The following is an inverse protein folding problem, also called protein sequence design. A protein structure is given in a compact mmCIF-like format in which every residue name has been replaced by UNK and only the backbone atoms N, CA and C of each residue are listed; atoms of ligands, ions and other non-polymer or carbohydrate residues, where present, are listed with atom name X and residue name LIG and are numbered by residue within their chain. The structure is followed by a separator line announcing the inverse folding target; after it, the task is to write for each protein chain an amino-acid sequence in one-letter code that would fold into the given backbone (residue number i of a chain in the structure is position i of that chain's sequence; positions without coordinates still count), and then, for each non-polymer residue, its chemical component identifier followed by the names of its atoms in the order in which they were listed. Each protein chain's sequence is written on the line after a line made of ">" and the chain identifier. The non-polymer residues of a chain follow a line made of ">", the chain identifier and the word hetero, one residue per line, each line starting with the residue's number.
data_IF_265693306936
#
_entry.id   IF_265693306936
#
_cell.length_a   1.000
_cell.length_b   1.000
_cell.length_c   1.000
_cell.angle_alpha   90.00
_cell.angle_beta   90.00
_cell.angle_gamma   90.00
#
_symmetry.space_group_name_H-M   'P 1'
#
loop_
_entity.id
_entity.type
_entity.pdbx_description
1 polymer ?
#
# COMPACT_ATOMS: atom_id res chain seq x y z
N UNK A 1 5.66 6.41 9.59
CA UNK A 1 4.66 5.55 9.11
C UNK A 1 3.53 5.93 9.47
N UNK A 2 2.77 6.28 8.54
CA UNK A 2 1.39 6.75 8.78
C UNK A 2 0.23 6.04 7.81
N UNK A 3 -1.20 5.75 8.85
CA UNK A 3 -2.17 5.42 8.05
C UNK A 3 -2.88 6.23 7.07
N UNK A 4 -3.34 5.59 5.71
CA UNK A 4 -4.02 6.93 4.95
C UNK A 4 -5.52 6.47 5.68
N UNK A 5 -6.44 7.66 6.21
CA UNK A 5 -7.41 7.46 7.07
C UNK A 5 -8.58 7.41 6.03
N UNK A 6 -8.64 8.30 5.46
CA UNK A 6 -9.42 8.99 3.72
C UNK A 6 -9.22 9.26 2.98
N UNK A 7 -9.53 9.15 1.98
CA UNK A 7 -9.64 10.45 0.46
C UNK A 7 -10.78 10.50 0.25
N UNK A 8 -10.85 11.47 0.17
CA UNK A 8 -12.07 12.04 -0.96
C UNK A 8 -11.57 12.66 -2.12
N UNK A 9 -12.77 12.15 -3.03
CA UNK A 9 -12.22 12.14 -4.63
C UNK A 9 -13.36 13.89 -4.79
N UNK A 10 -12.29 14.63 -5.58
CA UNK A 10 -13.24 16.11 -5.98
C UNK A 10 -13.83 16.11 -7.21
N UNK A 11 -14.81 16.64 -7.56
CA UNK A 11 -15.47 16.80 -9.29
C UNK A 11 -14.06 17.60 -9.95
N UNK A 12 -13.98 17.12 -10.57
CA UNK A 12 -12.71 17.80 -12.14
C UNK A 12 -13.47 19.52 -11.94
N UNK A 13 -14.45 20.03 -11.66
CA UNK A 13 -15.14 20.93 -12.15
C UNK A 13 -14.27 22.19 -11.05
N UNK A 14 -14.24 22.00 -9.93
CA UNK A 14 -13.80 22.26 -8.71
C UNK A 14 -12.23 23.25 -9.07
N UNK A 15 -11.27 23.25 -9.98
CA UNK A 15 -10.41 23.85 -10.34
C UNK A 15 -10.55 24.37 -11.78
N UNK A 16 -11.76 24.43 -12.39
CA UNK A 16 -11.80 24.98 -13.77
C UNK A 16 -11.99 26.24 -13.58
N UNK A 17 -12.69 26.79 -12.47
CA UNK A 17 -12.34 28.64 -12.39
C UNK A 17 -10.50 29.46 -12.40
N UNK A 18 -10.09 28.22 -11.99
CA UNK A 18 -8.32 28.46 -11.82
C UNK A 18 -7.43 28.08 -13.20
N UNK A 19 -8.29 27.78 -14.24
CA UNK A 19 -8.19 27.79 -15.60
C UNK A 19 -7.26 25.80 -15.62
N UNK A 20 -7.74 25.12 -14.58
CA UNK A 20 -7.07 23.97 -14.61
C UNK A 20 -8.12 22.45 -14.77
N UNK A 21 -7.73 21.60 -15.42
CA UNK A 21 -8.86 20.83 -15.50
C UNK A 21 -8.31 19.34 -15.36
N UNK A 22 -8.39 19.02 -14.38
CA UNK A 22 -7.84 18.21 -13.12
C UNK A 22 -8.62 17.62 -12.54
N UNK A 23 -9.03 15.86 -12.25
CA UNK A 23 -9.26 15.06 -10.77
C UNK A 23 -8.14 15.52 -9.63
N UNK A 24 -8.40 15.64 -8.67
CA UNK A 24 -7.50 15.63 -7.44
C UNK A 24 -8.99 14.98 -5.99
N UNK A 25 -8.08 14.74 -5.29
CA UNK A 25 -8.05 13.69 -4.13
C UNK A 25 -7.30 14.54 -3.10
N UNK A 26 -8.41 14.46 -1.93
CA UNK A 26 -7.48 15.11 -0.61
C UNK A 26 -7.57 13.81 0.05
N UNK A 27 -6.15 13.27 0.82
CA UNK A 27 -5.45 12.63 1.30
C UNK A 27 -5.42 13.05 2.53
N UNK A 28 -6.00 12.10 3.76
CA UNK A 28 -6.04 12.26 5.05
C UNK A 28 -4.65 11.87 5.82
N UNK A 29 -3.88 11.98 6.19
CA UNK A 29 -2.34 10.54 6.78
C UNK A 29 -2.73 10.99 8.38
N UNK A 30 -2.83 10.00 9.10
CA UNK A 30 -2.66 9.70 10.42
C UNK A 30 -1.13 9.42 10.86
N UNK A 31 -0.13 10.29 11.38
CA UNK A 31 0.71 9.39 11.87
C UNK A 31 0.51 7.99 12.64
N UNK A 32 1.71 6.73 12.56
CA UNK A 32 1.45 5.67 13.73
C UNK A 32 1.62 6.60 15.31
N UNK A 33 0.77 5.93 15.67
CA UNK A 33 0.77 6.04 17.63
C UNK A 33 2.18 5.13 17.78
N UNK A 34 2.96 5.22 18.76
CA UNK A 34 3.75 4.39 19.59
C UNK A 34 3.65 3.10 19.64
N UNK A 35 2.07 2.45 19.59
CA UNK A 35 1.84 1.54 19.71
C UNK A 35 1.86 0.45 18.20
N UNK A 36 0.93 1.37 17.66
CA UNK A 36 0.56 0.80 15.91
C UNK A 36 1.87 0.87 15.43
N UNK A 37 2.80 1.43 15.93
CA UNK A 37 4.19 1.70 15.19
C UNK A 37 5.05 0.18 15.67
N UNK A 38 4.82 0.08 16.82
CA UNK A 38 5.41 -1.33 17.31
C UNK A 38 4.53 -2.87 16.63
N UNK A 39 3.36 -2.39 16.91
CA UNK A 39 2.46 -3.19 16.33
C UNK A 39 2.82 -3.72 14.60
N UNK A 40 3.22 -2.91 13.98
CA UNK A 40 4.07 -3.14 12.48
C UNK A 40 5.30 -3.55 12.65
N UNK A 41 6.19 -3.22 13.57
CA UNK A 41 7.55 -3.62 13.51
C UNK A 41 7.48 -5.26 13.76
N UNK A 42 6.46 -5.50 14.45
CA UNK A 42 6.40 -7.14 15.03
C UNK A 42 5.90 -7.77 13.91
N UNK A 43 4.67 -7.24 13.68
CA UNK A 43 4.21 -7.77 12.14
C UNK A 43 5.42 -8.47 11.20
N UNK A 44 6.22 -7.01 10.84
CA UNK A 44 6.90 -7.12 9.82
C UNK A 44 7.92 -8.04 10.09
N UNK A 45 8.55 -8.10 11.13
CA UNK A 45 9.24 -9.17 11.61
C UNK A 45 9.16 -10.63 11.73
N UNK A 46 7.96 -10.71 12.03
CA UNK A 46 7.38 -12.14 11.86
C UNK A 46 7.28 -12.40 11.09
N UNK A 47 6.49 -11.65 10.08
CA UNK A 47 6.17 -12.36 8.02
C UNK A 47 7.41 -12.20 7.48
N UNK A 48 9.03 -11.57 8.28
CA UNK A 48 9.92 -11.76 7.38
C UNK A 48 10.28 -13.15 7.79
N UNK A 49 10.46 -13.40 9.13
CA UNK A 49 11.04 -14.60 9.85
C UNK A 49 10.39 -15.65 9.25
N UNK A 50 9.32 -15.78 9.18
CA UNK A 50 8.55 -16.73 8.20
C UNK A 50 8.86 -17.25 6.87
N UNK A 51 9.17 -16.16 6.06
CA UNK A 51 9.63 -16.00 4.45
C UNK A 51 10.86 -16.74 4.49
N UNK A 52 11.67 -16.13 5.33
CA UNK A 52 13.36 -16.68 5.33
C UNK A 52 13.25 -17.99 5.76
N UNK A 53 12.60 -18.31 6.86
CA UNK A 53 12.55 -19.83 7.17
C UNK A 53 12.18 -20.91 5.98
N UNK A 54 10.98 -20.28 4.75
CA UNK A 54 10.05 -20.77 3.97
C UNK A 54 11.22 -21.58 3.02
N UNK A 55 12.43 -20.57 2.76
CA UNK A 55 13.20 -20.41 1.81
C UNK A 55 14.66 -20.69 1.65
N UNK A 56 14.92 -20.78 3.44
CA UNK A 56 16.14 -21.12 3.92
C UNK A 56 17.04 -22.71 3.00
N UNK A 57 16.15 -23.52 3.08
CA UNK A 57 16.44 -25.01 2.73
C UNK A 57 16.95 -24.99 0.96
N UNK A 58 16.17 -24.14 0.44
CA UNK A 58 16.30 -24.22 -1.07
C UNK A 58 17.67 -22.94 -1.06
N UNK A 59 17.51 -22.52 -0.30
CA UNK A 59 18.72 -21.45 -0.58
C UNK A 59 20.13 -22.11 -0.19
N UNK A 60 20.29 -22.62 0.73
CA UNK A 60 21.24 -23.31 1.38
C UNK A 60 21.57 -24.47 0.46
N UNK A 61 20.86 -25.16 -0.13
CA UNK A 61 20.74 -26.18 -0.94
C UNK A 61 21.49 -25.97 -2.75
N UNK A 62 21.00 -24.73 -3.21
CA UNK A 62 21.39 -24.13 -4.11
C UNK A 62 22.70 -23.35 -4.10
N UNK A 63 23.04 -22.79 -2.97
CA UNK A 63 24.18 -22.01 -2.87
C UNK A 63 25.54 -23.51 -2.65
N UNK A 64 25.44 -24.71 -1.87
CA UNK A 64 26.27 -25.46 -2.11
C UNK A 64 26.15 -26.01 -3.48
N UNK A 65 25.83 -26.36 -4.19
CA UNK A 65 25.23 -26.81 -5.56
C UNK A 65 26.18 -26.01 -6.02
N UNK A 66 26.31 -24.32 -6.34
CA UNK A 66 27.36 -23.23 -6.69
C UNK A 66 28.93 -23.38 -6.37
N UNK A 67 28.76 -23.39 -5.00
CA UNK A 67 29.88 -23.36 -4.16
C UNK A 67 30.78 -24.31 -4.84
N UNK A 68 30.22 -25.78 -4.76
CA UNK A 68 30.96 -26.80 -5.14
C UNK A 68 30.80 -26.92 -6.86
N UNK A 69 30.43 -25.94 -7.36
CA UNK A 69 30.77 -26.29 -8.93
C UNK A 69 32.08 -25.19 -9.08
N UNK A 70 32.02 -23.91 -8.48
CA UNK A 70 32.99 -22.77 -8.29
C UNK A 70 34.27 -23.62 -8.01
N UNK A 71 34.47 -24.20 -6.81
CA UNK A 71 35.49 -25.04 -6.66
C UNK A 71 36.64 -26.49 -7.50
N UNK A 72 35.10 -26.97 -8.39
CA UNK A 72 35.72 -27.59 -9.30
C UNK A 72 36.28 -27.23 -10.05
N UNK A 73 35.70 -25.51 -10.17
CA UNK A 73 36.19 -24.94 -11.76
C UNK A 73 37.58 -24.13 -11.59
N UNK A 74 37.92 -24.04 -9.94
CA UNK A 74 39.29 -23.85 -9.47
C UNK A 74 40.03 -25.06 -9.79
N UNK A 75 40.04 -26.16 -9.38
CA UNK A 75 40.64 -27.18 -9.62
C UNK A 75 40.96 -27.32 -10.79
N UNK A 76 40.19 -27.50 -11.88
CA UNK A 76 40.27 -27.37 -13.18
C UNK A 76 40.81 -26.19 -13.90
N UNK A 77 41.74 -25.25 -13.12
CA UNK A 77 41.91 -23.88 -13.51
C UNK A 77 41.33 -22.75 -14.72
N UNK A 78 39.66 -23.30 -14.83
CA UNK A 78 38.59 -22.71 -15.45
C UNK A 78 38.54 -21.54 -15.03
N UNK A 79 39.19 -20.33 -15.45
CA UNK A 79 38.38 -18.89 -14.76
C UNK A 79 37.39 -18.38 -15.19
N UNK A 80 36.85 -19.12 -16.82
CA UNK A 80 35.99 -18.13 -17.62
C UNK A 80 34.60 -19.00 -16.51
N UNK A 81 34.69 -20.45 -16.38
CA UNK A 81 33.42 -21.23 -15.90
C UNK A 81 33.48 -20.76 -14.18
N UNK A 82 34.49 -20.39 -13.69
CA UNK A 82 34.23 -19.78 -11.98
C UNK A 82 33.76 -18.89 -12.08
N UNK A 83 34.37 -17.57 -13.06
CA UNK A 83 33.66 -16.36 -12.84
C UNK A 83 31.98 -16.25 -13.07
N UNK A 84 31.62 -17.03 -14.29
CA UNK A 84 30.16 -17.66 -14.62
C UNK A 84 29.67 -17.71 -13.54
N UNK A 85 29.79 -18.69 -13.08
CA UNK A 85 29.33 -19.56 -11.40
C UNK A 85 29.29 -18.65 -10.35
N UNK A 86 30.27 -17.46 -10.06
CA UNK A 86 30.19 -16.68 -8.99
C UNK A 86 29.28 -15.54 -9.44
N UNK A 87 28.94 -15.13 -10.93
CA UNK A 87 28.26 -14.32 -11.19
C UNK A 87 26.73 -14.95 -11.37
N UNK A 88 26.36 -16.26 -11.45
CA UNK A 88 25.02 -16.93 -11.15
C UNK A 88 25.03 -16.71 -9.80
N UNK A 89 25.61 -17.49 -9.06
CA UNK A 89 25.50 -17.38 -7.20
C UNK A 89 25.25 -15.76 -7.17
N UNK A 90 25.81 -15.11 -6.93
CA UNK A 90 25.05 -13.56 -7.05
C UNK A 90 24.04 -13.25 -7.19
N UNK A 91 23.52 -13.45 -8.76
CA UNK A 91 22.42 -13.25 -9.36
C UNK A 91 21.30 -14.20 -8.48
N UNK A 92 21.43 -15.51 -8.36
CA UNK A 92 20.52 -16.35 -7.56
C UNK A 92 20.51 -15.44 -6.05
N UNK A 93 21.27 -15.43 -5.21
CA UNK A 93 21.38 -14.70 -3.96
C UNK A 93 20.22 -13.39 -3.85
N UNK A 94 20.58 -12.64 -4.71
CA UNK A 94 19.61 -10.90 -5.24
C UNK A 94 18.68 -11.46 -5.09
N UNK A 95 18.17 -12.44 -6.68
CA UNK A 95 16.94 -12.67 -6.39
C UNK A 95 16.14 -13.20 -5.60
N UNK A 96 16.54 -14.13 -4.95
CA UNK A 96 15.51 -14.77 -3.49
C UNK A 96 15.45 -13.55 -2.34
N UNK A 97 16.45 -12.72 -2.31
CA UNK A 97 16.43 -11.52 -1.57
C UNK A 97 15.31 -10.50 -2.07
N UNK A 98 15.18 -10.32 -3.68
CA UNK A 98 14.02 -9.94 -3.86
C UNK A 98 12.47 -10.66 -3.38
N UNK A 99 12.68 -11.80 -3.63
CA UNK A 99 11.60 -12.61 -3.94
C UNK A 99 10.94 -12.71 -2.26
N UNK A 100 11.80 -12.70 -1.51
CA UNK A 100 11.56 -12.73 0.14
C UNK A 100 11.11 -11.49 0.42
N UNK A 101 11.81 -10.42 0.49
CA UNK A 101 11.08 -9.18 0.23
C UNK A 101 10.00 -8.82 0.25
N UNK A 102 9.64 -9.19 -1.46
CA UNK A 102 8.21 -9.23 -1.77
C UNK A 102 7.37 -9.68 -1.19
N UNK A 103 7.53 -10.97 -0.85
CA UNK A 103 6.37 -11.96 -0.16
C UNK A 103 6.10 -11.31 1.05
N UNK A 104 7.26 -11.11 2.20
CA UNK A 104 7.12 -10.53 3.41
C UNK A 104 6.15 -9.15 3.57
N UNK A 105 6.71 -8.25 2.60
CA UNK A 105 5.38 -7.32 2.50
C UNK A 105 4.47 -7.69 2.47
N UNK A 106 3.89 -8.66 1.61
CA UNK A 106 2.73 -9.11 0.96
C UNK A 106 2.14 -9.72 2.32
N UNK A 107 2.28 -11.08 3.29
CA UNK A 107 1.96 -11.36 4.06
C UNK A 107 2.10 -9.67 4.81
N UNK A 108 2.72 -8.49 5.95
CA UNK A 108 2.64 -7.96 6.23
C UNK A 108 1.52 -6.83 6.06
N UNK A 109 1.08 -7.21 4.30
CA UNK A 109 -0.28 -6.03 4.19
C UNK A 109 -2.18 -6.82 4.54
N UNK A 110 -1.70 -8.19 4.07
CA UNK A 110 -2.26 -9.04 4.80
C UNK A 110 -2.79 -9.28 6.30
N UNK A 111 -1.93 -8.98 7.07
CA UNK A 111 -1.79 -9.39 8.35
C UNK A 111 -2.05 -7.56 9.42
N UNK A 112 -1.23 -6.80 8.42
CA UNK A 112 -1.37 -5.19 9.19
C UNK A 112 -2.64 -4.58 7.95
N UNK A 113 -3.40 -4.92 7.59
CA UNK A 113 -4.98 -4.47 7.13
C UNK A 113 -5.47 -3.77 7.81
N UNK A 114 -6.05 -2.37 6.84
CA UNK A 114 -6.45 -1.90 7.86
C UNK A 114 -7.63 -0.82 6.41
N UNK A 115 -9.08 -0.33 7.27
CA UNK A 115 -9.94 0.16 6.27
C UNK A 115 -9.76 1.54 6.18
N UNK A 116 -9.94 2.06 4.84
CA UNK A 116 -9.80 3.22 4.19
C UNK A 116 -11.12 3.96 4.04
N UNK A 117 -11.33 4.55 4.33
CA UNK A 117 -13.04 5.96 4.14
C UNK A 117 -12.25 6.51 2.64
N UNK A 118 -13.55 5.81 1.80
CA UNK A 118 -13.84 6.37 0.48
C UNK A 118 -14.81 7.06 0.11
N UNK A 119 -14.90 8.55 -0.46
CA UNK A 119 -15.56 9.31 -0.59
C UNK A 119 -15.32 9.98 -1.97
N UNK A 120 -16.94 9.94 -2.39
CA UNK A 120 -15.90 10.50 -4.08
C UNK A 120 -17.80 12.13 -4.07
N UNK A 121 -17.21 12.81 -4.39
CA UNK A 121 -17.73 14.59 -4.23
C UNK A 121 -18.16 14.85 -5.06
N UNK A 122 -19.80 15.20 -5.80
CA UNK A 122 -20.10 15.43 -6.37
C UNK A 122 -20.37 17.28 -6.19
N UNK A 123 -20.43 17.58 -5.02
CA UNK A 123 -20.67 19.40 -4.82
C UNK A 123 -20.06 19.63 -3.32
N UNK A 124 -18.49 20.59 -3.71
CA UNK A 124 -17.60 20.58 -3.19
C UNK A 124 -17.35 22.23 -2.31
N UNK A 125 -19.17 23.04 -2.74
CA UNK A 125 -18.81 24.34 -2.21
C UNK A 125 -18.26 25.82 -3.33
N UNK A 126 -17.48 25.01 -4.54
CA UNK A 126 -17.20 26.10 -5.21
C UNK A 126 -17.95 25.47 -6.98
N UNK A 127 -18.46 26.42 -7.75
CA UNK A 127 -18.66 25.92 -8.74
C UNK A 127 -17.31 26.16 -9.92
N UNK A 128 -17.65 25.41 -11.13
CA UNK A 128 -16.84 25.94 -12.12
C UNK A 128 -16.08 27.22 -12.49
N UNK A 129 -16.98 28.14 -12.22
CA UNK A 129 -16.93 29.29 -12.26
C UNK A 129 -15.90 29.94 -11.03
N UNK A 130 -16.17 29.59 -10.34
CA UNK A 130 -15.65 30.21 -8.68
C UNK A 130 -16.29 30.75 -8.25
N UNK A 131 -18.01 30.88 -8.40
CA UNK A 131 -18.79 30.76 -7.29
C UNK A 131 -19.11 30.05 -6.53
N UNK A 132 -19.79 30.41 -5.20
CA UNK A 132 -20.20 29.77 -4.41
C UNK A 132 -21.42 28.70 -4.67
N UNK A 133 -21.29 27.43 -4.62
CA UNK A 133 -22.42 26.12 -4.67
C UNK A 133 -22.67 25.25 -3.57
N UNK A 134 -23.29 24.10 -3.70
CA UNK A 134 -23.33 23.53 -2.89
C UNK A 134 -22.48 22.65 -2.35
N UNK A 135 -22.31 22.11 -0.95
CA UNK A 135 -21.63 21.63 -0.41
C UNK A 135 -22.26 20.66 0.30
N UNK A 136 -21.23 19.02 0.41
CA UNK A 136 -21.77 18.05 1.15
C UNK A 136 -20.75 17.41 1.96
N UNK A 137 -19.61 18.36 1.74
CA UNK A 137 -18.19 17.58 2.33
C UNK A 137 -18.73 17.82 3.85
N UNK A 138 -19.56 18.63 4.86
CA UNK A 138 -19.45 18.94 5.98
C UNK A 138 -21.00 18.98 6.23
N UNK A 139 -21.67 18.89 7.74
CA UNK A 139 -23.33 19.37 7.32
C UNK A 139 -23.11 21.15 7.43
N UNK A 140 -24.02 21.49 6.41
CA UNK A 140 -23.92 23.36 6.19
C UNK A 140 -25.55 23.89 5.63
N UNK A 141 -25.98 24.64 5.56
CA UNK A 141 -27.15 25.13 5.27
C UNK A 141 -27.05 24.83 3.80
N UNK A 142 -26.27 25.00 2.81
CA UNK A 142 -26.01 24.71 1.22
C UNK A 142 -26.38 23.51 0.79
N UNK A 143 -26.66 22.11 1.61
CA UNK A 143 -25.99 20.96 1.29
C UNK A 143 -27.28 20.38 -0.29
N UNK A 144 -26.91 19.75 -1.05
CA UNK A 144 -27.53 19.13 -1.82
C UNK A 144 -28.80 18.83 -1.55
N UNK A 145 -30.16 18.79 -2.33
CA UNK A 145 -31.44 18.66 -1.69
C UNK A 145 -31.36 16.42 -1.37
N UNK A 146 -30.53 16.03 -2.64
CA UNK A 146 -30.43 14.53 -2.66
C UNK A 146 -28.89 14.15 -1.57
N UNK A 147 -28.95 14.91 -0.77
CA UNK A 147 -27.55 14.70 0.51
C UNK A 147 -28.38 13.92 1.00
N UNK A 148 -28.70 12.67 1.76
CA UNK A 148 -28.67 11.74 2.76
C UNK A 148 -28.01 11.93 4.03
N UNK A 149 -26.57 12.22 3.47
CA UNK A 149 -25.37 12.72 5.10
C UNK A 149 -24.26 13.00 4.21
N UNK A 150 -23.67 13.87 4.45
CA UNK A 150 -22.39 14.13 4.27
C UNK A 150 -21.32 13.81 4.68
N UNK A 151 -20.45 13.89 4.01
CA UNK A 151 -19.21 13.19 3.52
C UNK A 151 -18.77 13.16 5.15
N UNK A 152 -18.74 14.32 6.17
CA UNK A 152 -18.13 13.95 7.68
C UNK A 152 -19.17 13.08 7.97
N UNK A 153 -19.85 13.10 7.81
CA UNK A 153 -21.40 12.20 8.87
C UNK A 153 -20.43 10.55 8.01
N UNK A 154 -21.02 10.11 6.99
CA UNK A 154 -20.76 9.48 6.52
C UNK A 154 -19.12 8.33 7.09
N UNK A 155 -17.99 9.72 7.31
CA UNK A 155 -16.81 9.33 7.78
C UNK A 155 -17.09 8.85 9.05
N UNK A 156 -18.11 9.70 10.05
CA UNK A 156 -18.58 9.09 11.75
C UNK A 156 -18.75 8.04 11.54
N UNK A 157 -19.68 7.36 10.99
CA UNK A 157 -20.46 6.66 10.98
C UNK A 157 -19.54 5.41 10.84
N UNK A 158 -18.74 5.50 9.72
CA UNK A 158 -17.35 4.53 9.07
C UNK A 158 -16.11 4.56 10.46
N UNK A 159 -16.02 5.45 11.12
CA UNK A 159 -15.21 5.34 12.27
C UNK A 159 -16.16 4.41 13.40
N UNK A 160 -17.36 3.88 13.83
CA UNK A 160 -18.17 3.18 14.60
C UNK A 160 -17.90 1.91 14.07
N UNK A 161 -18.15 1.67 12.83
CA UNK A 161 -18.02 0.13 12.44
C UNK A 161 -17.34 0.10 11.14
N UNK A 162 -16.13 0.31 10.86
CA UNK A 162 -15.72 0.01 9.63
C UNK A 162 -15.78 -1.07 8.72
N UNK A 163 -15.92 -2.42 9.64
CA UNK A 163 -15.90 -3.69 8.94
C UNK A 163 -17.18 -3.72 8.35
N UNK A 164 -18.33 -3.27 8.85
CA UNK A 164 -20.12 -2.75 7.59
C UNK A 164 -19.67 -2.35 6.26
N UNK A 165 -19.06 -1.08 6.44
CA UNK A 165 -18.70 -0.90 4.88
C UNK A 165 -17.75 -1.30 4.13
N UNK A 166 -16.59 -2.23 4.41
CA UNK A 166 -15.47 -3.08 3.93
C UNK A 166 -16.56 -4.14 3.35
N UNK A 167 -17.46 -4.72 4.20
CA UNK A 167 -18.72 -5.83 3.83
C UNK A 167 -19.29 -5.37 2.49
N UNK A 168 -19.88 -3.95 2.90
CA UNK A 168 -20.96 -3.40 1.96
C UNK A 168 -20.23 -3.00 0.40
N UNK A 169 -19.31 -2.66 0.46
CA UNK A 169 -18.33 -2.69 -1.12
C UNK A 169 -18.09 -4.31 -1.82
N UNK A 170 -17.61 -4.86 -0.92
CA UNK A 170 -17.05 -6.30 -1.71
C UNK A 170 -18.70 -7.12 -2.42
N UNK A 171 -19.89 -6.28 -2.45
CA UNK A 171 -21.46 -6.70 -3.25
C UNK A 171 -21.55 -6.22 -4.78
N UNK A 172 -20.70 -4.99 -5.15
CA UNK A 172 -21.20 -4.87 -6.31
C UNK A 172 -19.91 -4.50 -7.32
#
# INVERSE_FOLDING_TARGET
>A
RAFIRTVVSLPQETFVSSGASVKCSLLFLQKFTEEEKRKFDETYAAAKAEVEAKYAAEITAERERLENAIEKAKQEKDAEKRRALQKELKEYLKAMEVKQAVEARQLLKERFDYPIFMYEAEKVGISATGDEDLNELYPNPNQPADCEKTCLEWYREFLSDPIAFAAAGETD
#
